data_IF_332818835280
#
_entry.id   IF_332818835280
#
_cell.length_a   1.000
_cell.length_b   1.000
_cell.length_c   1.000
_cell.angle_alpha   90.00
_cell.angle_beta   90.00
_cell.angle_gamma   90.00
#
_symmetry.space_group_name_H-M   'P 1'
#
loop_
_entity.id
_entity.type
_entity.pdbx_description
1 polymer ?
#
# COMPACT_ATOMS: atom_id res chain seq x y z
N UNK A 1 -52.66 -35.45 -70.40
CA UNK A 1 -51.54 -34.98 -70.67
C UNK A 1 -50.78 -34.23 -68.95
N UNK A 2 -50.11 -34.79 -68.81
CA UNK A 2 -48.22 -34.37 -68.37
C UNK A 2 -48.83 -33.02 -67.41
N UNK A 3 -48.19 -32.71 -66.41
CA UNK A 3 -46.97 -32.81 -65.64
C UNK A 3 -47.33 -32.23 -64.16
N UNK A 4 -46.27 -32.56 -63.57
CA UNK A 4 -44.94 -32.53 -63.11
C UNK A 4 -45.19 -31.92 -61.08
N UNK A 5 -44.68 -32.48 -60.27
CA UNK A 5 -43.28 -32.52 -60.23
C UNK A 5 -42.55 -31.39 -58.59
N UNK A 6 -42.18 -31.83 -57.71
CA UNK A 6 -41.54 -31.77 -56.61
C UNK A 6 -41.25 -30.75 -55.44
N UNK A 7 -41.65 -30.56 -54.45
CA UNK A 7 -41.29 -29.96 -53.04
C UNK A 7 -40.68 -30.65 -52.08
N UNK A 8 -39.34 -30.29 -51.99
CA UNK A 8 -37.97 -30.36 -50.92
C UNK A 8 -38.76 -29.69 -49.98
N UNK A 9 -37.85 -30.55 -48.98
CA UNK A 9 -37.78 -30.16 -47.33
C UNK A 9 -36.79 -29.01 -47.33
N UNK A 10 -36.88 -28.00 -46.00
CA UNK A 10 -36.60 -27.53 -45.11
C UNK A 10 -36.87 -26.67 -44.40
N UNK A 11 -36.85 -26.91 -43.37
CA UNK A 11 -37.14 -26.30 -42.18
C UNK A 11 -37.12 -26.19 -40.49
N UNK A 12 -35.55 -25.86 -40.72
CA UNK A 12 -34.44 -26.82 -39.24
C UNK A 12 -33.68 -25.84 -38.80
N UNK A 13 -33.33 -24.63 -39.71
CA UNK A 13 -32.25 -24.06 -38.80
C UNK A 13 -32.42 -22.54 -38.45
N UNK A 14 -33.84 -22.25 -38.21
CA UNK A 14 -33.96 -20.79 -37.23
C UNK A 14 -34.01 -20.81 -35.82
N UNK A 15 -34.20 -21.44 -35.57
CA UNK A 15 -34.49 -21.69 -33.89
C UNK A 15 -33.65 -21.90 -33.45
N UNK A 16 -31.92 -22.72 -34.12
CA UNK A 16 -31.00 -23.26 -32.79
C UNK A 16 -29.87 -22.09 -32.90
N UNK A 17 -30.25 -20.98 -33.94
CA UNK A 17 -29.40 -19.43 -33.85
C UNK A 17 -30.26 -18.89 -32.84
N UNK A 18 -31.24 -18.26 -32.69
CA UNK A 18 -31.85 -17.95 -31.59
C UNK A 18 -31.71 -18.06 -29.94
N UNK A 19 -31.95 -19.23 -29.76
CA UNK A 19 -31.54 -19.84 -28.90
C UNK A 19 -30.46 -20.13 -27.98
N UNK A 20 -29.41 -20.07 -28.46
CA UNK A 20 -28.05 -19.48 -28.86
C UNK A 20 -27.78 -18.17 -28.15
N UNK A 21 -28.58 -17.21 -28.76
CA UNK A 21 -28.34 -15.89 -28.82
C UNK A 21 -28.58 -15.51 -27.29
N UNK A 22 -30.09 -15.88 -26.35
CA UNK A 22 -30.37 -15.45 -25.72
C UNK A 22 -29.69 -16.24 -24.57
N UNK A 23 -29.25 -17.40 -24.42
CA UNK A 23 -27.97 -17.99 -23.35
C UNK A 23 -26.91 -17.40 -23.45
N UNK A 24 -26.66 -16.32 -24.15
CA UNK A 24 -25.31 -15.98 -24.16
C UNK A 24 -25.55 -14.74 -23.39
N UNK A 25 -26.38 -13.77 -23.61
CA UNK A 25 -27.07 -12.40 -22.57
C UNK A 25 -27.58 -13.15 -21.44
N UNK A 26 -27.88 -14.13 -20.76
CA UNK A 26 -28.42 -14.38 -19.57
C UNK A 26 -26.78 -14.35 -18.88
N UNK A 27 -25.95 -15.24 -19.23
CA UNK A 27 -24.56 -15.32 -18.86
C UNK A 27 -23.71 -14.05 -18.74
N UNK A 28 -23.73 -13.32 -19.75
CA UNK A 28 -23.44 -11.89 -19.48
C UNK A 28 -23.78 -10.83 -18.02
N UNK A 29 -24.86 -11.29 -18.24
CA UNK A 29 -25.36 -10.46 -16.82
C UNK A 29 -25.57 -11.46 -15.64
N UNK A 30 -25.15 -12.44 -15.46
CA UNK A 30 -25.22 -13.15 -13.83
C UNK A 30 -23.70 -12.72 -13.80
N UNK A 31 -22.91 -12.53 -14.61
CA UNK A 31 -21.15 -12.27 -14.68
C UNK A 31 -21.50 -10.87 -13.99
N UNK A 32 -21.66 -9.69 -14.85
CA UNK A 32 -21.85 -8.73 -14.19
C UNK A 32 -22.44 -8.29 -12.64
N UNK A 33 -22.99 -8.46 -12.34
CA UNK A 33 -23.59 -8.95 -10.73
C UNK A 33 -22.71 -9.56 -10.14
N UNK A 34 -21.82 -10.59 -10.48
CA UNK A 34 -20.91 -11.31 -9.23
C UNK A 34 -20.01 -10.10 -9.57
N UNK A 35 -19.18 -9.74 -10.39
CA UNK A 35 -18.04 -8.79 -9.93
C UNK A 35 -18.41 -7.71 -8.87
N UNK A 36 -19.75 -6.99 -8.80
CA UNK A 36 -20.02 -5.47 -7.89
C UNK A 36 -20.29 -6.15 -6.44
N UNK A 37 -20.63 -7.18 -6.31
CA UNK A 37 -20.26 -8.11 -4.83
C UNK A 37 -19.13 -7.92 -4.15
N UNK A 38 -18.22 -7.94 -5.21
CA UNK A 38 -16.54 -8.14 -4.12
C UNK A 38 -16.20 -6.57 -3.78
N UNK A 39 -16.80 -5.56 -3.55
CA UNK A 39 -16.31 -4.30 -3.29
C UNK A 39 -16.15 -3.67 -2.13
N UNK A 40 -17.56 -4.52 -1.02
CA UNK A 40 -17.70 -3.59 -0.15
C UNK A 40 -16.91 -4.62 1.41
N UNK A 41 -15.57 -5.20 1.06
CA UNK A 41 -14.85 -6.05 2.40
C UNK A 41 -14.01 -5.61 2.36
N UNK A 42 -12.70 -4.47 1.76
CA UNK A 42 -11.37 -4.70 1.58
C UNK A 42 -10.75 -4.02 2.76
N UNK A 43 -11.74 -2.78 3.31
CA UNK A 43 -11.01 -1.89 4.40
C UNK A 43 -11.37 -1.88 5.96
N UNK A 44 -11.07 -3.10 6.57
CA UNK A 44 -11.32 -3.58 7.74
C UNK A 44 -9.89 -2.66 8.68
N UNK A 45 -9.16 -3.14 7.76
CA UNK A 45 -7.45 -2.55 8.81
C UNK A 45 -7.20 -1.26 8.76
N UNK A 46 -7.85 0.08 7.87
CA UNK A 46 -7.48 1.23 7.56
C UNK A 46 -8.79 1.83 8.76
N UNK A 47 -7.91 2.73 9.83
CA UNK A 47 -8.92 3.62 10.17
C UNK A 47 -9.68 4.94 9.25
N UNK A 48 -10.97 5.05 9.37
CA UNK A 48 -11.63 5.85 9.16
C UNK A 48 -10.83 7.64 8.71
N UNK A 49 -11.10 8.22 8.07
CA UNK A 49 -10.46 9.63 8.15
C UNK A 49 -8.54 10.14 8.73
N UNK A 50 -8.19 9.09 8.88
CA UNK A 50 -6.64 9.37 9.86
C UNK A 50 -6.05 8.39 9.13
N UNK A 51 -4.72 7.95 9.09
CA UNK A 51 -3.45 7.24 8.28
C UNK A 51 -3.12 6.58 9.39
N UNK A 52 -2.98 4.92 8.86
CA UNK A 52 -2.18 4.19 9.55
C UNK A 52 -1.38 4.67 10.68
N UNK A 53 -1.48 4.48 11.74
CA UNK A 53 -0.19 5.20 12.85
C UNK A 53 -0.18 6.75 12.74
N UNK A 54 -1.47 6.91 13.12
CA UNK A 54 -1.57 8.48 13.14
C UNK A 54 -3.27 8.56 13.50
N UNK A 55 -3.68 7.39 14.95
CA UNK A 55 -5.03 7.73 14.67
C UNK A 55 -5.11 7.97 16.36
N UNK A 56 -4.09 8.28 16.98
CA UNK A 56 -3.86 8.74 18.73
C UNK A 56 -4.60 9.83 19.12
N UNK A 57 -5.25 10.66 17.98
CA UNK A 57 -6.65 11.81 18.88
C UNK A 57 -8.04 11.22 18.64
N UNK A 58 -8.16 9.65 18.37
CA UNK A 58 -9.56 8.94 18.85
C UNK A 58 -9.28 9.04 20.30
N UNK A 59 -10.17 8.92 21.54
CA UNK A 59 -10.38 8.28 22.56
C UNK A 59 -10.60 6.84 22.54
N UNK A 60 -9.63 6.23 22.73
CA UNK A 60 -10.10 4.82 23.05
C UNK A 60 -9.97 3.91 21.88
N UNK A 61 -9.43 3.75 21.16
CA UNK A 61 -8.87 3.11 20.18
C UNK A 61 -7.99 2.31 20.87
N UNK A 62 -8.49 0.92 21.51
CA UNK A 62 -7.60 -0.05 21.91
C UNK A 62 -6.42 -0.45 21.48
N UNK A 63 -5.02 0.57 22.41
CA UNK A 63 -4.18 -0.35 21.93
C UNK A 63 -3.78 -1.45 21.64
N UNK A 64 -3.17 -1.99 19.96
CA UNK A 64 -2.96 -2.57 19.56
C UNK A 64 -2.02 -4.08 20.62
N UNK A 65 -3.03 -5.31 20.49
CA UNK A 65 -2.06 -5.84 21.86
C UNK A 65 -1.12 -6.75 20.88
N UNK A 66 0.17 -5.87 21.14
CA UNK A 66 1.40 -5.92 20.33
C UNK A 66 1.91 -7.40 22.08
N UNK A 67 1.25 -8.27 21.83
CA UNK A 67 1.67 -9.62 21.74
C UNK A 67 3.67 -9.29 22.16
N UNK A 68 3.78 -9.36 23.35
CA UNK A 68 4.95 -9.24 24.19
C UNK A 68 6.16 -10.35 23.11
N UNK A 69 6.86 -9.69 22.07
CA UNK A 69 7.73 -11.49 21.43
C UNK A 69 7.13 -10.92 19.96
N UNK A 70 6.31 -10.57 19.13
CA UNK A 70 6.67 -10.24 17.81
C UNK A 70 7.38 -8.89 17.63
N UNK A 71 8.99 -9.72 16.45
CA UNK A 71 9.37 -8.32 16.27
C UNK A 71 8.57 -7.85 15.27
N UNK A 72 8.77 -6.09 15.37
CA UNK A 72 8.24 -4.97 14.68
C UNK A 72 9.36 -4.93 13.34
N UNK A 73 8.39 -4.90 12.36
CA UNK A 73 9.32 -5.49 10.93
C UNK A 73 9.06 -4.02 10.09
N UNK A 74 10.18 -3.39 10.07
CA UNK A 74 10.24 -1.73 9.69
C UNK A 74 10.97 -2.01 7.54
N UNK A 75 10.06 -1.58 6.78
CA UNK A 75 10.90 -1.76 5.36
C UNK A 75 11.30 0.00 5.21
N UNK A 76 12.90 -0.22 4.09
CA UNK A 76 13.29 0.89 3.80
C UNK A 76 12.83 1.10 2.26
N UNK A 77 12.78 1.98 2.04
CA UNK A 77 12.35 2.29 0.51
C UNK A 77 12.83 3.24 -0.20
N UNK A 78 14.01 2.98 -0.53
CA UNK A 78 15.19 4.33 -0.78
C UNK A 78 15.82 4.07 -2.57
N UNK A 79 17.03 4.63 -2.83
CA UNK A 79 17.09 4.78 -4.04
C UNK A 79 17.71 3.26 -4.50
N UNK A 80 18.62 3.06 -5.72
CA UNK A 80 19.66 2.00 -5.74
C UNK A 80 20.63 1.92 -5.23
N UNK A 81 20.95 3.01 -4.31
CA UNK A 81 22.45 2.46 -3.69
C UNK A 81 21.79 2.21 -2.41
N UNK A 82 22.44 1.73 -1.40
CA UNK A 82 22.54 1.18 -0.09
C UNK A 82 23.28 2.22 0.65
N UNK A 83 23.02 3.35 1.26
CA UNK A 83 23.60 4.64 1.80
C UNK A 83 24.57 4.29 3.15
N UNK A 84 25.70 4.90 3.66
CA UNK A 84 25.67 5.45 5.01
C UNK A 84 24.59 5.64 6.04
N UNK A 85 23.72 6.88 5.42
CA UNK A 85 22.65 6.80 6.25
C UNK A 85 21.58 5.67 6.48
N UNK A 86 21.43 4.73 5.52
CA UNK A 86 20.74 3.34 4.80
C UNK A 86 21.32 3.06 6.08
N UNK A 87 22.63 2.54 6.35
CA UNK A 87 22.81 1.35 7.46
C UNK A 87 23.03 1.91 8.73
N UNK A 88 22.70 3.34 8.91
CA UNK A 88 22.90 3.93 10.55
C UNK A 88 21.40 3.66 11.02
N UNK A 89 20.23 3.94 9.41
CA UNK A 89 18.79 3.63 10.30
C UNK A 89 18.55 1.99 10.87
N UNK A 90 19.13 0.90 9.64
CA UNK A 90 18.87 0.24 9.59
C UNK A 90 19.53 -0.90 11.56
N UNK A 91 20.95 -0.17 12.02
CA UNK A 91 21.02 0.29 13.18
C UNK A 91 20.16 0.60 14.38
N UNK A 92 19.91 1.85 14.19
CA UNK A 92 19.35 2.29 15.32
C UNK A 92 17.84 0.89 15.26
N UNK A 93 17.48 0.87 14.48
CA UNK A 93 16.63 -0.35 14.61
C UNK A 93 16.55 -1.36 14.69
N UNK A 94 17.50 -2.16 14.43
CA UNK A 94 18.26 -3.22 15.39
C UNK A 94 18.21 -3.05 17.08
N UNK A 95 19.06 -1.99 17.07
CA UNK A 95 19.36 -1.56 18.30
C UNK A 95 18.56 -1.63 19.49
N UNK A 96 16.93 -1.16 19.16
CA UNK A 96 15.92 -0.96 19.28
C UNK A 96 14.96 -1.93 19.18
N UNK A 97 15.54 -3.63 18.77
CA UNK A 97 14.85 -4.89 18.71
C UNK A 97 13.85 -5.20 17.39
N UNK A 98 13.90 -3.88 16.89
CA UNK A 98 12.67 -3.86 15.36
C UNK A 98 13.67 -4.38 14.34
N UNK A 99 13.35 -5.57 13.54
CA UNK A 99 13.95 -5.81 11.69
C UNK A 99 13.62 -4.67 11.36
N UNK A 100 14.47 -3.84 10.54
CA UNK A 100 14.76 -3.61 9.37
C UNK A 100 15.23 -4.02 8.26
N UNK A 101 14.44 -3.72 7.43
CA UNK A 101 14.39 -4.60 5.74
C UNK A 101 14.32 -3.17 4.43
N UNK A 102 15.76 -3.50 3.86
CA UNK A 102 16.04 -2.03 3.25
C UNK A 102 15.52 -2.86 1.10
N UNK A 103 14.90 -1.75 0.38
CA UNK A 103 14.60 -2.30 -0.43
C UNK A 103 14.82 -1.06 -1.40
N UNK A 104 16.22 -1.35 -1.84
CA UNK A 104 16.96 -0.66 -2.60
C UNK A 104 16.75 -1.29 -4.16
N UNK A 105 16.52 -0.72 -5.33
CA UNK A 105 16.48 -1.10 -6.37
C UNK A 105 16.99 -0.33 -7.56
N UNK A 106 16.39 -0.06 -8.63
CA UNK A 106 16.64 0.65 -9.34
C UNK A 106 15.57 1.96 -8.98
N UNK A 107 15.99 3.43 -9.42
CA UNK A 107 15.70 4.84 -9.23
C UNK A 107 14.20 4.83 -10.33
N UNK A 108 13.56 4.21 -10.76
CA UNK A 108 12.31 4.35 -10.98
C UNK A 108 10.96 4.00 -10.49
N UNK A 109 10.15 5.23 -10.15
CA UNK A 109 9.11 4.77 -9.50
C UNK A 109 8.16 3.64 -9.32
N UNK A 110 8.18 2.88 -10.64
CA UNK A 110 7.90 1.13 -10.54
C UNK A 110 8.46 0.32 -10.00
N UNK A 111 9.96 0.35 -10.10
CA UNK A 111 10.33 -0.53 -8.90
C UNK A 111 10.26 -0.20 -7.36
N UNK A 112 10.41 1.79 -6.91
CA UNK A 112 10.16 1.79 -5.60
C UNK A 112 8.60 1.66 -5.46
N UNK A 113 7.45 1.42 -5.73
CA UNK A 113 6.63 1.20 -5.71
C UNK A 113 5.72 -0.01 -5.69
N UNK A 114 6.54 -0.97 -6.47
CA UNK A 114 6.41 -2.77 -6.22
C UNK A 114 7.60 -2.73 -4.91
N UNK A 115 8.70 -2.23 -4.11
CA UNK A 115 8.83 -2.57 -2.71
C UNK A 115 7.97 -2.18 -2.14
N UNK A 116 7.26 -1.28 -2.14
CA UNK A 116 6.58 -0.55 -1.30
C UNK A 116 4.68 -2.15 -1.11
N UNK A 117 4.74 -2.56 -2.32
CA UNK A 117 3.65 -3.45 -2.23
C UNK A 117 4.30 -4.82 -1.62
N UNK A 118 5.79 -5.27 -1.65
CA UNK A 118 6.53 -6.06 -1.83
C UNK A 118 6.60 -6.52 -0.04
N UNK A 119 6.64 -4.89 0.49
CA UNK A 119 7.09 -4.53 2.50
C UNK A 119 5.08 -5.26 2.57
N UNK A 120 4.23 -4.52 2.31
CA UNK A 120 2.89 -5.25 2.49
C UNK A 120 2.47 -6.88 2.49
N UNK A 121 2.81 -7.29 1.27
CA UNK A 121 2.82 -8.98 1.29
C UNK A 121 3.37 -9.14 2.48
N UNK A 122 4.77 -8.63 2.44
CA UNK A 122 5.64 -9.23 3.81
C UNK A 122 4.93 -9.41 5.36
N UNK A 123 4.17 -8.26 5.83
CA UNK A 123 3.42 -7.83 6.47
C UNK A 123 4.52 -7.26 7.19
N UNK A 124 5.08 -5.64 6.91
CA UNK A 124 5.85 -4.94 7.25
C UNK A 124 4.64 -4.16 8.17
N UNK A 125 5.02 -3.36 9.55
CA UNK A 125 4.44 -2.85 10.40
C UNK A 125 4.45 -1.45 9.81
N UNK A 126 5.63 -0.71 9.22
CA UNK A 126 6.18 0.32 8.93
C UNK A 126 6.14 0.35 7.56
N UNK A 127 6.08 1.34 6.17
CA UNK A 127 7.41 1.55 5.21
C UNK A 127 7.85 3.04 5.40
N UNK A 128 8.68 3.30 5.37
CA UNK A 128 9.52 3.93 5.45
C UNK A 128 10.19 4.42 3.87
N UNK A 129 9.92 5.80 3.14
CA UNK A 129 9.99 5.99 1.61
C UNK A 129 10.86 7.14 2.29
N UNK A 130 12.54 7.36 1.70
CA UNK A 130 13.67 8.27 1.68
C UNK A 130 13.38 8.84 0.57
N UNK A 131 13.73 10.18 0.51
CA UNK A 131 14.04 10.60 -1.02
C UNK A 131 12.86 11.12 -1.51
N UNK A 132 11.63 11.43 -1.41
CA UNK A 132 10.55 11.44 -1.83
C UNK A 132 10.43 12.72 -2.72
N UNK A 133 9.73 12.63 -3.98
CA UNK A 133 10.06 14.08 -4.59
C UNK A 133 8.65 14.84 -4.83
N UNK A 134 8.44 16.06 -5.10
CA UNK A 134 7.53 16.61 -5.68
C UNK A 134 6.70 15.63 -6.79
N UNK A 135 7.24 15.34 -7.74
CA UNK A 135 6.44 14.51 -8.87
C UNK A 135 5.87 13.08 -8.47
N UNK A 136 6.85 12.56 -7.51
CA UNK A 136 6.46 11.23 -7.13
C UNK A 136 4.69 11.57 -5.81
N UNK A 137 4.98 12.45 -5.30
CA UNK A 137 3.78 13.17 -4.51
C UNK A 137 2.39 13.41 -5.89
N UNK A 138 2.92 14.13 -6.75
CA UNK A 138 1.61 14.05 -7.74
C UNK A 138 1.22 12.71 -8.77
N UNK A 139 2.23 11.84 -8.41
CA UNK A 139 1.90 10.71 -9.68
C UNK A 139 0.59 9.39 -8.61
N UNK A 140 -0.40 9.56 -10.15
CA UNK A 140 -1.15 8.73 -9.32
C UNK A 140 -0.86 7.10 -9.37
N UNK A 141 0.19 6.62 -9.76
CA UNK A 141 1.02 4.95 -9.23
C UNK A 141 1.15 4.73 -7.64
N UNK A 142 1.86 6.26 -7.51
CA UNK A 142 2.48 6.58 -5.68
C UNK A 142 1.29 6.65 -5.23
N UNK A 143 0.06 7.33 -5.43
CA UNK A 143 -1.46 6.97 -4.82
C UNK A 143 -1.80 5.49 -4.68
N UNK A 144 -1.11 5.02 -5.48
CA UNK A 144 -2.13 3.64 -5.59
C UNK A 144 -1.45 2.88 -4.70
N UNK A 145 0.12 2.93 -4.44
CA UNK A 145 0.86 2.09 -3.48
C UNK A 145 0.34 2.34 -2.38
N UNK A 146 0.50 3.73 -2.03
CA UNK A 146 0.52 4.23 -1.07
C UNK A 146 -1.18 3.88 -0.37
N UNK A 147 -2.23 3.91 -1.03
CA UNK A 147 -3.72 3.52 -0.36
C UNK A 147 -3.62 1.75 -0.52
N UNK A 148 -2.87 1.13 -1.32
CA UNK A 148 -2.86 -0.63 -0.82
C UNK A 148 -2.04 -0.35 0.68
N UNK A 149 -0.63 0.13 1.16
CA UNK A 149 -0.75 0.42 2.30
C UNK A 149 -1.40 0.03 3.50
N UNK A 150 -2.22 1.33 3.46
CA UNK A 150 -3.29 2.02 4.15
C UNK A 150 -4.19 0.79 4.20
N UNK A 151 -4.66 0.22 3.21
CA UNK A 151 -5.61 -0.56 3.15
C UNK A 151 -5.36 -2.04 3.85
N UNK A 152 -3.87 -2.28 3.42
CA UNK A 152 -3.14 -3.01 4.25
C UNK A 152 -3.18 -3.53 6.14
N UNK A 153 -3.42 -1.76 6.50
CA UNK A 153 -3.19 -1.43 7.61
C UNK A 153 -1.77 -1.64 8.18
N UNK A 154 -0.74 -1.19 7.03
CA UNK A 154 0.51 -0.65 6.98
C UNK A 154 0.77 0.42 7.09
N UNK A 155 1.80 1.10 8.59
CA UNK A 155 1.65 2.91 8.23
C UNK A 155 2.83 2.84 7.10
N UNK A 156 2.77 4.11 6.92
CA UNK A 156 3.59 4.42 6.01
C UNK A 156 4.36 6.21 6.58
N UNK A 157 5.57 6.28 6.61
CA UNK A 157 6.42 7.51 6.67
C UNK A 157 7.08 7.72 5.64
N UNK A 158 7.72 9.48 5.77
CA UNK A 158 8.68 9.93 4.90
C UNK A 158 9.85 10.02 5.38
N UNK A 159 11.12 9.79 4.99
CA UNK A 159 12.36 10.56 5.30
C UNK A 159 13.12 11.20 4.21
N UNK A 160 13.25 12.18 4.90
CA UNK A 160 13.94 13.40 3.94
C UNK A 160 12.97 14.14 3.02
N UNK A 161 11.76 14.14 2.36
CA UNK A 161 10.24 13.98 1.45
C UNK A 161 11.01 15.52 1.07
N UNK A 162 11.10 15.88 -0.42
CA UNK A 162 11.09 17.23 -0.57
C UNK A 162 9.42 17.80 -0.69
N UNK A 163 8.41 16.42 -0.76
CA UNK A 163 6.81 16.93 -0.72
C UNK A 163 5.88 15.74 -0.12
N UNK A 164 5.09 16.28 -0.24
CA UNK A 164 4.26 14.74 0.86
C UNK A 164 2.90 14.68 0.30
N UNK A 165 2.53 13.38 0.35
CA UNK A 165 0.90 13.05 -0.95
C UNK A 165 0.10 14.43 -0.25
N UNK A 166 -0.74 14.52 -0.81
CA UNK A 166 -1.47 15.41 -1.49
C UNK A 166 -3.03 15.15 0.08
N UNK A 167 -3.32 14.24 0.27
CA UNK A 167 -4.27 13.25 0.79
C UNK A 167 -3.42 12.87 2.22
N UNK A 168 -3.60 13.41 3.40
CA UNK A 168 -2.66 13.18 4.57
C UNK A 168 -3.36 12.16 4.87
N UNK A 169 -4.30 11.47 4.76
CA UNK A 169 -4.61 9.79 4.84
C UNK A 169 -3.72 9.25 4.67
N UNK A 170 -2.78 9.15 3.75
CA UNK A 170 -2.33 7.98 3.04
C UNK A 170 -0.71 7.88 3.88
N UNK A 171 -0.47 8.88 4.93
CA UNK A 171 0.64 8.45 5.61
C UNK A 171 1.22 8.83 7.31
N UNK A 172 1.37 8.41 7.70
CA UNK A 172 1.25 8.63 9.66
C UNK A 172 2.19 9.82 9.58
N UNK A 173 3.63 9.87 9.19
CA UNK A 173 4.76 10.80 9.38
C UNK A 173 5.61 11.23 8.49
N UNK A 174 6.17 12.15 8.55
CA UNK A 174 7.38 12.56 8.12
C UNK A 174 8.30 13.10 8.75
N UNK A 175 9.75 12.48 8.64
CA UNK A 175 10.79 12.29 9.20
C UNK A 175 12.08 12.95 8.50
N UNK A 176 12.95 14.62 9.19
CA UNK A 176 13.32 15.06 8.97
C UNK A 176 14.91 14.44 10.03
N UNK A 177 15.81 14.19 8.83
CA UNK A 177 17.17 13.58 9.30
C UNK A 177 18.09 14.64 9.15
N UNK A 178 18.46 15.66 10.10
CA UNK A 178 19.51 16.98 9.54
C UNK A 178 20.35 16.73 9.39
N UNK A 179 21.22 17.24 8.41
CA UNK A 179 22.80 16.87 7.80
C UNK A 179 23.20 15.61 7.72
N UNK A 180 21.72 14.44 7.77
CA UNK A 180 22.17 12.73 7.17
C UNK A 180 22.99 12.51 8.72
N UNK A 181 22.93 13.12 9.87
CA UNK A 181 23.46 12.60 11.33
C UNK A 181 21.92 12.49 11.98
N UNK A 182 22.23 11.52 12.50
CA UNK A 182 21.04 10.73 13.22
C UNK A 182 21.24 10.40 14.68
N UNK A 183 20.92 10.99 15.87
CA UNK A 183 20.79 10.10 17.03
C UNK A 183 20.29 8.87 16.40
N UNK A 184 20.89 7.63 17.00
CA UNK A 184 20.34 6.41 16.69
C UNK A 184 18.55 5.77 17.33
N UNK A 185 18.65 6.45 19.03
CA UNK A 185 17.69 6.14 19.75
C UNK A 185 16.92 7.23 19.49
N UNK A 186 17.08 8.79 19.03
CA UNK A 186 16.22 9.25 18.63
C UNK A 186 15.37 8.81 17.17
N UNK A 187 15.42 8.62 16.88
CA UNK A 187 15.20 7.91 15.05
C UNK A 187 14.71 6.71 15.28
N UNK A 188 14.88 5.93 16.23
CA UNK A 188 14.12 4.67 16.56
C UNK A 188 12.99 4.51 17.64
N UNK A 189 12.91 5.73 19.05
CA UNK A 189 11.89 6.05 19.19
C UNK A 189 10.74 6.73 17.99
N UNK A 190 11.18 7.18 17.53
CA UNK A 190 10.42 8.16 16.05
C UNK A 190 9.63 7.18 15.60
N UNK A 191 10.09 5.94 15.52
CA UNK A 191 9.68 4.93 14.52
C UNK A 191 8.83 4.30 15.48
N UNK A 192 9.47 3.61 16.70
CA UNK A 192 8.40 2.76 17.00
C UNK A 192 7.07 3.60 17.90
N UNK A 193 7.07 4.38 17.89
CA UNK A 193 6.06 5.04 17.92
C UNK A 193 5.36 5.45 17.30
N UNK A 194 5.41 5.81 15.91
CA UNK A 194 4.22 5.42 14.97
C UNK A 194 3.99 4.21 14.57
N UNK A 195 4.75 3.35 14.88
CA UNK A 195 4.08 1.63 14.68
C UNK A 195 3.09 1.44 15.41
N UNK A 196 3.38 1.83 16.87
CA UNK A 196 2.35 1.48 18.24
C UNK A 196 1.26 2.48 18.09
N UNK A 197 0.97 3.45 17.00
CA UNK A 197 0.39 4.64 16.82
C UNK A 197 0.28 5.31 18.07
N UNK A 198 0.96 5.35 19.15
CA UNK A 198 1.62 6.18 19.98
C UNK A 198 2.17 7.93 19.79
N UNK A 199 1.48 8.62 20.73
CA UNK A 199 1.51 10.19 20.58
C UNK A 199 3.19 10.32 20.03
N UNK A 200 2.91 10.89 18.52
CA UNK A 200 3.73 11.80 17.36
C UNK A 200 3.45 13.11 16.90
N UNK A 201 4.40 13.14 16.59
CA UNK A 201 4.49 14.74 15.55
C UNK A 201 3.70 14.27 14.45
N UNK A 202 2.95 14.72 13.40
CA UNK A 202 3.02 14.57 11.57
C UNK A 202 4.42 14.78 11.38
N UNK A 203 5.10 16.10 11.95
CA UNK A 203 6.27 16.02 11.55
C UNK A 203 7.34 16.48 12.38
N UNK A 204 8.52 14.97 12.31
CA UNK A 204 9.49 14.88 13.32
C UNK A 204 10.81 15.03 12.82
N UNK A 205 11.52 15.95 13.79
CA UNK A 205 12.75 16.23 13.58
C UNK A 205 13.46 14.82 14.47
N UNK A 206 14.75 14.53 13.82
CA UNK A 206 15.81 13.34 14.79
C UNK A 206 16.62 14.40 15.30
N UNK A 207 17.11 14.22 16.70
CA UNK A 207 18.42 15.00 16.96
C UNK A 207 19.27 14.26 15.89
N UNK A 208 20.55 15.16 15.86
CA UNK A 208 21.59 14.82 15.38
C UNK A 208 22.65 14.40 16.41
N UNK A 209 23.59 13.36 16.60
CA UNK A 209 24.46 13.22 17.27
C UNK A 209 26.09 13.89 17.21
N UNK A 210 25.91 14.78 18.48
CA UNK A 210 26.83 16.04 18.81
C UNK A 210 28.47 15.37 18.51
#
# INVERSE_FOLDING_TARGET
MNNGMDGSMKGGGANRRVRNKIQRCVRALAAMLLAAAYAIGAAACAPHDAAVGDTQKTAAAIAHDYVQGDRITVGIVGSSQESAPTLAMLKALDSHNMVGLYMGGSDSDDSRTGAVADLVHRRAHLVLIDGFTKQQAASAAWTAALQNARDAGVAVAFINAEALPADPVLYAASITVPGHNMDSASFASAVDAIVRDEPHAKHITVASHT
#
